data_IF_118888726328
#
_entry.id   IF_118888726328
#
_cell.length_a   1.000
_cell.length_b   1.000
_cell.length_c   1.000
_cell.angle_alpha   90.00
_cell.angle_beta   90.00
_cell.angle_gamma   90.00
#
_symmetry.space_group_name_H-M   'P 1'
#
loop_
_entity.id
_entity.type
_entity.pdbx_description
1 polymer ?
#
# COMPACT_ATOMS: atom_id res chain seq x y z
N UNK A 1 -57.26 -35.49 -48.70
CA UNK A 1 -57.45 -35.11 -47.42
C UNK A 1 -55.77 -34.35 -47.19
N UNK A 2 -55.64 -33.71 -46.37
CA UNK A 2 -55.04 -32.93 -45.89
C UNK A 2 -53.37 -33.23 -45.70
N UNK A 3 -52.51 -32.92 -44.84
CA UNK A 3 -52.00 -31.29 -45.18
C UNK A 3 -50.28 -31.20 -45.01
N UNK A 4 -49.65 -30.27 -45.03
CA UNK A 4 -48.63 -29.68 -44.35
C UNK A 4 -47.13 -31.07 -44.58
N UNK A 5 -45.98 -29.96 -44.30
CA UNK A 5 -45.09 -28.88 -44.52
C UNK A 5 -43.57 -29.10 -44.83
N UNK A 6 -43.46 -27.74 -45.62
CA UNK A 6 -41.92 -27.35 -45.45
C UNK A 6 -41.28 -27.48 -43.50
N UNK A 7 -40.00 -28.44 -44.03
CA UNK A 7 -38.98 -27.62 -43.00
C UNK A 7 -38.01 -28.10 -43.81
N UNK A 8 -37.41 -26.56 -44.05
CA UNK A 8 -36.21 -26.55 -44.49
C UNK A 8 -35.16 -26.52 -43.09
N UNK A 9 -34.12 -27.53 -42.83
CA UNK A 9 -33.03 -27.30 -42.18
C UNK A 9 -31.83 -27.22 -42.76
N UNK A 10 -31.51 -26.35 -42.94
CA UNK A 10 -29.95 -25.53 -43.26
C UNK A 10 -28.50 -26.40 -42.54
N UNK A 11 -28.10 -26.71 -43.76
CA UNK A 11 -26.77 -27.28 -43.43
C UNK A 11 -26.28 -27.26 -42.14
N UNK A 12 -26.10 -28.46 -41.36
CA UNK A 12 -25.14 -28.53 -40.51
C UNK A 12 -24.40 -29.84 -41.10
N UNK A 13 -23.24 -29.10 -41.88
CA UNK A 13 -22.31 -29.62 -42.22
C UNK A 13 -21.11 -28.68 -41.76
N UNK A 14 -20.54 -29.21 -40.86
CA UNK A 14 -18.85 -29.55 -40.96
C UNK A 14 -17.94 -29.76 -39.82
N UNK A 15 -17.68 -30.91 -39.49
CA UNK A 15 -16.63 -31.62 -38.45
C UNK A 15 -16.73 -32.61 -37.45
N UNK A 16 -16.17 -33.41 -37.88
CA UNK A 16 -15.74 -34.27 -37.26
C UNK A 16 -14.23 -34.19 -37.23
N UNK A 17 -13.43 -34.69 -36.19
CA UNK A 17 -14.07 -36.16 -34.89
C UNK A 17 -13.37 -36.11 -33.31
N UNK A 18 -14.31 -36.83 -32.72
CA UNK A 18 -14.23 -37.26 -31.54
C UNK A 18 -12.11 -37.47 -30.85
N UNK A 19 -11.66 -36.67 -30.33
CA UNK A 19 -10.41 -36.93 -29.52
C UNK A 19 -10.91 -37.70 -28.17
N UNK A 20 -10.98 -38.87 -27.59
CA UNK A 20 -10.84 -39.13 -26.66
C UNK A 20 -10.46 -38.45 -24.75
N UNK A 21 -11.12 -38.32 -24.02
CA UNK A 21 -10.57 -37.93 -22.53
C UNK A 21 -8.79 -37.37 -22.44
N UNK A 22 -9.04 -36.16 -21.99
CA UNK A 22 -8.40 -35.63 -21.11
C UNK A 22 -9.16 -34.70 -19.75
N UNK A 23 -8.79 -35.49 -18.45
CA UNK A 23 -9.69 -34.41 -17.11
C UNK A 23 -8.28 -33.33 -16.81
N UNK A 24 -8.64 -32.45 -17.51
CA UNK A 24 -8.03 -30.99 -17.20
C UNK A 24 -8.77 -30.54 -16.07
N UNK A 25 -8.17 -30.79 -14.83
CA UNK A 25 -8.78 -30.39 -13.70
C UNK A 25 -8.56 -28.90 -13.87
N UNK A 26 -9.50 -27.95 -14.09
CA UNK A 26 -9.03 -26.64 -14.37
C UNK A 26 -8.81 -25.84 -13.21
N UNK A 27 -7.80 -25.36 -12.86
CA UNK A 27 -7.39 -24.18 -12.24
C UNK A 27 -8.01 -23.21 -12.94
N UNK A 28 -8.83 -22.48 -12.37
CA UNK A 28 -9.29 -21.64 -12.57
C UNK A 28 -8.51 -20.43 -12.12
N UNK A 29 -7.28 -19.90 -12.67
CA UNK A 29 -6.32 -18.83 -12.55
C UNK A 29 -7.26 -17.80 -12.11
N UNK A 30 -7.63 -17.38 -11.30
CA UNK A 30 -8.30 -16.03 -10.74
C UNK A 30 -7.51 -15.03 -10.93
N UNK A 31 -7.43 -14.60 -11.99
CA UNK A 31 -6.29 -13.04 -11.84
C UNK A 31 -7.01 -12.57 -11.03
N UNK A 32 -6.32 -11.91 -9.83
CA UNK A 32 -6.73 -11.41 -8.38
C UNK A 32 -6.10 -9.98 -9.01
N UNK A 33 -7.45 -8.88 -9.97
CA UNK A 33 -6.78 -8.16 -10.03
C UNK A 33 -7.05 -6.76 -8.93
N UNK A 34 -5.93 -6.60 -8.24
CA UNK A 34 -5.85 -5.59 -7.56
C UNK A 34 -6.09 -4.26 -8.06
N UNK A 35 -6.88 -3.40 -7.06
CA UNK A 35 -6.92 -1.82 -7.73
C UNK A 35 -6.07 -1.30 -7.06
N UNK A 36 -5.67 -0.24 -8.02
CA UNK A 36 -4.43 0.69 -7.71
C UNK A 36 -5.06 1.57 -7.33
N UNK A 37 -4.53 2.38 -6.49
CA UNK A 37 -4.92 3.95 -6.10
C UNK A 37 -3.81 4.91 -6.66
N UNK A 38 -4.01 6.01 -7.55
CA UNK A 38 -2.66 7.11 -7.95
C UNK A 38 -2.80 7.72 -6.49
N UNK A 39 -1.54 8.14 -6.09
CA UNK A 39 -1.23 9.87 -5.45
C UNK A 39 -0.16 10.41 -5.32
N UNK A 40 -0.28 11.18 -4.51
CA UNK A 40 1.06 12.30 -4.78
C UNK A 40 1.95 12.26 -3.63
N UNK A 41 3.52 12.52 -3.35
CA UNK A 41 4.00 12.47 -2.10
C UNK A 41 4.44 14.20 -1.97
N UNK A 42 4.18 14.46 -0.48
CA UNK A 42 4.38 15.84 -0.53
C UNK A 42 4.92 15.98 0.63
N UNK A 43 6.17 16.62 0.44
CA UNK A 43 7.04 16.76 1.77
C UNK A 43 6.12 17.64 2.99
N UNK A 44 5.48 19.05 2.43
CA UNK A 44 4.87 19.73 3.45
C UNK A 44 3.24 20.16 2.51
N UNK A 45 2.48 21.02 3.66
CA UNK A 45 1.55 21.34 3.19
C UNK A 45 1.44 22.18 1.52
N UNK A 46 2.54 23.16 1.98
CA UNK A 46 3.02 24.31 0.66
C UNK A 46 3.63 23.60 -0.14
N UNK A 47 4.07 22.72 -0.77
CA UNK A 47 4.56 21.85 -1.60
C UNK A 47 3.51 21.46 -2.41
N UNK A 48 2.73 20.85 -1.44
CA UNK A 48 1.09 20.08 -2.24
C UNK A 48 0.72 21.74 -2.59
N UNK A 49 0.37 22.71 -2.27
CA UNK A 49 -0.31 23.86 -2.51
C UNK A 49 0.21 24.52 -4.10
N UNK A 50 1.64 24.20 -3.89
CA UNK A 50 2.19 24.61 -5.02
C UNK A 50 2.39 23.93 -6.40
N UNK A 51 1.98 22.36 -5.83
CA UNK A 51 1.78 21.62 -7.01
C UNK A 51 0.30 21.01 -7.62
N UNK A 52 -0.75 21.72 -6.56
CA UNK A 52 -1.87 21.56 -6.73
C UNK A 52 -2.99 23.18 -6.52
N UNK A 53 -2.65 24.06 -6.69
CA UNK A 53 -2.64 25.78 -6.22
C UNK A 53 -4.74 25.35 -6.17
N UNK A 54 -5.19 24.74 -7.13
CA UNK A 54 -6.59 24.29 -7.07
C UNK A 54 -7.46 24.13 -5.95
N UNK A 55 -6.35 23.16 -4.77
CA UNK A 55 -6.44 21.99 -3.61
C UNK A 55 -6.40 22.57 -2.69
N UNK A 56 -5.89 24.07 -2.69
CA UNK A 56 -5.19 24.46 -1.42
C UNK A 56 -5.27 24.20 -0.18
N UNK A 57 -6.31 24.56 0.24
CA UNK A 57 -7.48 24.23 1.30
C UNK A 57 -7.22 22.76 2.22
N UNK A 58 -7.54 21.78 0.79
CA UNK A 58 -7.31 20.52 0.65
C UNK A 58 -5.95 19.97 1.98
N UNK A 59 -5.14 20.77 1.02
CA UNK A 59 -3.62 20.04 1.23
C UNK A 59 -3.06 20.74 2.97
N UNK A 60 -3.60 21.78 2.96
CA UNK A 60 -3.39 22.00 4.50
C UNK A 60 -4.26 21.25 5.53
N UNK A 61 -5.65 20.79 5.38
CA UNK A 61 -6.49 19.44 5.69
C UNK A 61 -5.65 18.23 6.22
N UNK A 62 -5.22 18.12 4.50
CA UNK A 62 -4.81 16.44 4.93
C UNK A 62 -3.06 16.60 5.57
N UNK A 63 -2.06 17.53 5.23
CA UNK A 63 -1.18 17.58 5.87
C UNK A 63 -1.25 17.18 7.63
N UNK A 64 -2.70 18.26 8.01
CA UNK A 64 -2.86 18.02 9.44
C UNK A 64 -3.21 16.70 9.51
N UNK A 65 -4.19 16.60 9.16
CA UNK A 65 -4.14 15.28 9.22
C UNK A 65 -3.16 13.58 9.39
N UNK A 66 -2.42 13.84 8.40
CA UNK A 66 -1.06 13.09 8.45
C UNK A 66 -0.70 13.79 9.73
N UNK A 67 -0.29 14.81 10.14
CA UNK A 67 0.39 14.75 11.52
C UNK A 67 -0.27 14.13 12.53
N UNK A 68 -1.60 13.88 12.97
CA UNK A 68 -2.38 13.74 13.52
C UNK A 68 -2.43 12.15 13.57
N UNK A 69 -2.22 11.65 12.14
CA UNK A 69 -1.78 10.08 12.06
C UNK A 69 -0.55 9.41 13.01
N UNK A 70 0.44 9.86 12.48
CA UNK A 70 1.90 10.24 12.38
C UNK A 70 2.50 9.72 14.23
N UNK A 71 1.31 10.43 14.79
CA UNK A 71 1.79 10.32 16.21
C UNK A 71 0.92 8.92 17.26
N UNK A 72 0.22 8.40 16.57
CA UNK A 72 0.32 6.85 16.40
C UNK A 72 0.76 5.76 16.04
N UNK A 73 0.70 6.42 14.34
CA UNK A 73 1.14 5.42 13.18
C UNK A 73 2.58 5.03 13.18
N UNK A 74 3.49 6.08 13.33
CA UNK A 74 4.80 6.31 13.57
C UNK A 74 5.62 4.66 14.24
N UNK A 75 6.76 4.26 13.53
CA UNK A 75 7.51 3.04 14.55
C UNK A 75 8.35 3.78 15.39
N UNK A 76 7.87 2.86 16.42
CA UNK A 76 8.98 2.93 17.67
C UNK A 76 9.66 1.87 17.71
N UNK A 77 10.84 2.81 18.15
CA UNK A 77 11.85 1.97 18.62
C UNK A 77 12.42 1.88 20.51
N UNK A 78 13.74 1.26 20.76
CA UNK A 78 13.58 0.92 22.85
C UNK A 78 14.75 1.51 22.50
N UNK A 79 15.76 2.45 21.27
CA UNK A 79 17.07 2.95 21.62
C UNK A 79 16.84 3.87 20.54
N UNK A 80 17.58 5.58 20.68
CA UNK A 80 17.69 6.28 19.58
C UNK A 80 18.73 5.59 18.47
N UNK A 81 19.94 5.01 18.98
CA UNK A 81 20.74 4.33 17.62
C UNK A 81 19.61 3.29 16.80
N UNK A 82 19.14 2.61 17.35
CA UNK A 82 17.91 2.29 16.42
C UNK A 82 16.96 2.46 15.49
N UNK A 83 16.61 3.53 15.87
CA UNK A 83 15.39 4.52 15.39
C UNK A 83 16.85 5.32 14.26
N UNK A 84 17.67 5.90 14.50
CA UNK A 84 18.66 6.53 14.06
C UNK A 84 19.65 5.70 12.76
N UNK A 85 19.44 4.25 12.96
CA UNK A 85 19.69 3.16 12.10
C UNK A 85 19.13 3.08 10.69
N UNK A 86 17.96 3.73 10.90
CA UNK A 86 16.92 3.16 9.42
C UNK A 86 16.67 4.74 9.08
N UNK A 87 16.20 5.28 10.05
CA UNK A 87 16.28 6.84 9.80
C UNK A 87 17.17 8.07 10.01
N UNK A 88 16.92 9.30 9.56
CA UNK A 88 18.43 10.24 9.11
C UNK A 88 18.83 10.69 10.25
N UNK A 89 19.74 11.25 11.15
CA UNK A 89 19.83 11.13 12.23
C UNK A 89 19.69 12.35 13.44
N UNK A 90 19.12 13.07 12.34
CA UNK A 90 17.98 14.32 12.78
C UNK A 90 16.72 14.00 12.64
N UNK A 91 16.13 12.46 12.52
CA UNK A 91 14.79 12.92 12.58
C UNK A 91 13.99 12.01 13.90
N UNK A 92 14.90 11.56 14.04
CA UNK A 92 14.56 10.70 15.60
C UNK A 92 14.42 11.61 16.79
N UNK A 93 12.61 11.68 17.88
CA UNK A 93 12.67 11.89 18.69
C UNK A 93 12.29 11.10 19.86
N UNK A 94 12.50 11.09 21.49
CA UNK A 94 11.87 10.34 22.21
C UNK A 94 10.67 10.68 22.80
N UNK A 95 9.55 9.87 22.40
CA UNK A 95 8.01 10.57 22.97
C UNK A 95 7.70 9.94 24.56
N UNK A 96 7.97 10.73 25.17
CA UNK A 96 7.46 10.27 26.59
C UNK A 96 6.10 9.46 26.73
N UNK A 97 5.19 9.80 25.95
CA UNK A 97 4.09 9.39 25.94
C UNK A 97 4.00 7.37 25.52
N UNK A 98 5.15 7.10 24.75
CA UNK A 98 5.22 5.89 24.55
C UNK A 98 6.11 5.06 24.77
N UNK A 99 7.59 5.93 25.91
CA UNK A 99 8.46 5.31 26.49
C UNK A 99 9.48 5.35 25.22
N UNK A 100 9.50 5.61 23.79
CA UNK A 100 10.07 5.20 22.56
C UNK A 100 10.42 5.98 22.16
N UNK A 101 12.00 5.86 21.16
CA UNK A 101 12.23 6.43 20.54
C UNK A 101 11.30 6.29 19.05
N UNK A 102 11.03 7.81 18.60
CA UNK A 102 10.12 8.24 17.33
C UNK A 102 10.82 8.83 16.25
N UNK A 103 10.55 8.19 14.85
CA UNK A 103 11.03 9.29 13.85
C UNK A 103 9.85 9.95 13.47
N UNK A 104 10.26 11.34 13.51
CA UNK A 104 10.17 12.67 12.63
C UNK A 104 9.03 12.50 11.46
N UNK A 105 7.82 12.50 10.52
CA UNK A 105 6.91 12.74 9.64
C UNK A 105 7.81 13.45 9.10
N UNK A 106 8.54 13.44 7.65
CA UNK A 106 9.06 13.99 6.21
C UNK A 106 8.55 14.44 5.27
N UNK A 107 7.37 13.49 5.10
CA UNK A 107 6.44 14.05 3.86
C UNK A 107 5.14 12.79 4.24
N UNK A 108 4.11 13.54 3.60
CA UNK A 108 2.75 12.70 3.56
C UNK A 108 2.44 12.50 2.23
N UNK A 109 1.53 11.07 2.01
CA UNK A 109 0.68 11.06 0.96
C UNK A 109 -0.33 11.49 1.14
N UNK A 110 -0.74 11.85 -0.43
CA UNK A 110 -2.30 12.06 -0.32
C UNK A 110 -2.91 11.70 -2.27
N UNK A 111 -4.06 11.61 -1.28
CA UNK A 111 -4.67 10.93 -2.81
C UNK A 111 -6.39 11.22 -2.82
N UNK A 112 -6.91 11.93 -4.46
CA UNK A 112 -8.18 12.43 -3.98
C UNK A 112 -8.81 11.56 -4.44
N UNK A 113 -8.12 10.06 -5.25
CA UNK A 113 -8.83 8.87 -5.48
C UNK A 113 -9.65 8.12 -4.37
N UNK A 114 -10.59 8.34 -3.68
CA UNK A 114 -11.19 7.77 -2.04
C UNK A 114 -12.20 6.56 -3.18
N UNK A 115 -12.21 6.15 -3.91
CA UNK A 115 -13.09 5.72 -4.94
C UNK A 115 -13.00 3.66 -4.13
N UNK A 116 -11.61 3.59 -3.74
CA UNK A 116 -11.07 2.10 -3.70
C UNK A 116 -11.22 2.27 -2.24
N UNK A 117 -10.91 3.35 -1.50
CA UNK A 117 -11.28 3.16 0.00
C UNK A 117 -12.75 2.99 0.87
N UNK A 118 -12.27 1.89 1.44
CA UNK A 118 -13.48 1.49 2.01
C UNK A 118 -13.75 1.86 3.39
N UNK A 119 -14.96 2.59 3.27
CA UNK A 119 -15.48 3.81 4.56
C UNK A 119 -14.70 5.03 4.69
N UNK A 120 -14.07 5.66 3.43
CA UNK A 120 -13.89 7.00 2.80
C UNK A 120 -14.85 7.78 2.50
N UNK A 121 -15.70 8.00 3.44
CA UNK A 121 -16.91 9.55 3.19
C UNK A 121 -15.44 10.76 3.02
N UNK A 122 -14.55 10.94 2.96
CA UNK A 122 -13.83 11.76 2.68
C UNK A 122 -13.50 11.99 1.46
N UNK A 123 -13.75 13.25 1.14
CA UNK A 123 -13.21 13.76 -0.43
C UNK A 123 -11.02 13.70 -0.93
N UNK A 124 -10.96 12.67 -0.19
CA UNK A 124 -9.10 12.69 0.16
C UNK A 124 -9.12 11.73 1.03
N UNK A 125 -8.00 11.22 0.70
CA UNK A 125 -6.58 10.51 1.83
C UNK A 125 -5.64 10.95 1.80
N UNK A 126 -5.00 11.00 2.96
CA UNK A 126 -3.39 10.93 3.77
C UNK A 126 -2.97 9.93 4.36
N UNK A 127 -1.85 10.18 4.50
CA UNK A 127 -1.11 8.99 5.28
C UNK A 127 0.62 9.66 5.54
N UNK A 128 0.78 9.52 6.76
CA UNK A 128 2.14 9.97 7.50
C UNK A 128 3.25 9.18 7.07
N UNK A 129 4.25 9.52 5.91
CA UNK A 129 5.21 9.28 5.41
C UNK A 129 6.56 9.36 5.79
N UNK A 130 7.40 8.11 6.32
CA UNK A 130 8.97 8.34 6.47
C UNK A 130 10.15 8.20 5.71
N UNK A 131 11.07 8.55 5.95
CA UNK A 131 11.95 8.48 4.71
C UNK A 131 13.03 7.20 5.16
N UNK A 132 12.90 6.77 4.85
CA UNK A 132 13.76 5.47 4.81
C UNK A 132 14.94 5.57 3.47
N UNK A 133 16.35 5.03 4.16
CA UNK A 133 17.36 4.86 3.02
C UNK A 133 16.75 4.93 1.48
N UNK A 134 16.13 4.10 1.38
CA UNK A 134 15.42 4.16 -0.31
C UNK A 134 14.47 4.02 -0.69
N UNK A 135 13.56 4.82 0.14
CA UNK A 135 12.29 5.54 -0.29
C UNK A 135 11.25 6.30 0.58
N UNK A 136 10.32 6.46 0.76
CA UNK A 136 9.21 6.91 1.85
C UNK A 136 8.39 5.44 2.03
N UNK A 137 8.40 5.08 3.53
CA UNK A 137 7.42 4.43 3.74
C UNK A 137 6.62 4.67 4.76
N UNK A 138 5.34 4.34 4.93
CA UNK A 138 4.26 4.72 5.80
C UNK A 138 4.50 4.05 7.34
N UNK A 139 4.38 4.48 8.41
CA UNK A 139 4.75 3.85 9.68
C UNK A 139 4.00 2.22 9.50
N UNK A 140 3.32 1.81 8.48
CA UNK A 140 3.19 0.17 8.58
C UNK A 140 4.23 -0.35 7.84
N UNK A 141 5.26 0.32 7.07
CA UNK A 141 6.22 -0.40 6.15
C UNK A 141 6.17 -0.63 4.62
N UNK A 142 4.49 -0.15 4.34
CA UNK A 142 4.15 0.10 2.86
C UNK A 142 5.13 0.75 2.24
N UNK A 143 5.65 0.40 0.97
CA UNK A 143 6.86 1.34 0.09
C UNK A 143 5.69 2.65 -0.56
N UNK A 144 5.87 3.51 -0.28
CA UNK A 144 5.40 4.66 -1.51
C UNK A 144 6.03 5.05 -2.57
N UNK A 145 7.63 5.07 -3.16
CA UNK A 145 8.27 4.94 -3.69
C UNK A 145 9.41 6.05 -3.17
N UNK A 146 10.08 6.70 -4.01
CA UNK A 146 11.43 7.59 -3.99
C UNK A 146 11.24 9.14 -4.39
N UNK A 147 10.08 9.07 -5.21
CA UNK A 147 10.33 10.66 -5.86
C UNK A 147 9.10 11.32 -5.24
N UNK A 148 9.37 12.78 -4.78
CA UNK A 148 8.32 13.87 -4.17
C UNK A 148 7.96 14.42 -5.38
N UNK A 149 6.47 14.28 -5.52
CA UNK A 149 5.80 15.68 -6.46
C UNK A 149 5.12 14.89 -8.28
N UNK A 150 5.79 13.72 -7.59
CA UNK A 150 5.08 13.00 -9.32
C UNK A 150 3.98 11.70 -8.77
N UNK A 151 2.98 11.28 -9.48
CA UNK A 151 2.24 10.29 -9.26
C UNK A 151 2.96 9.38 -8.93
N UNK A 152 2.62 8.31 -7.64
CA UNK A 152 2.47 7.17 -7.22
C UNK A 152 1.47 6.34 -7.44
N UNK A 153 1.51 5.18 -8.34
CA UNK A 153 0.32 4.15 -7.97
C UNK A 153 0.55 3.41 -6.56
N UNK A 154 -0.13 2.96 -5.72
CA UNK A 154 -0.43 2.18 -5.07
C UNK A 154 -1.35 1.24 -4.52
N UNK A 155 -1.30 0.38 -4.39
CA UNK A 155 -2.56 -0.71 -4.10
C UNK A 155 -3.33 -0.14 -3.19
N UNK A 156 -4.87 -0.32 -3.60
CA UNK A 156 -5.47 0.29 -2.79
C UNK A 156 -5.34 -0.61 -0.86
N UNK A 157 -5.32 -1.79 -1.44
CA UNK A 157 -5.22 -2.84 -0.13
C UNK A 157 -4.16 -2.23 0.96
N UNK A 158 -3.03 -1.59 0.22
CA UNK A 158 -2.12 -1.34 1.15
C UNK A 158 -2.36 0.16 1.58
N UNK A 159 -3.46 0.54 1.40
CA UNK A 159 -3.72 2.18 1.85
C UNK A 159 -4.80 1.64 3.71
N UNK A 160 -5.19 0.58 3.17
CA UNK A 160 -6.04 0.11 4.37
C UNK A 160 -5.48 -0.73 5.48
N UNK A 161 -3.73 -0.55 5.49
CA UNK A 161 -3.05 -1.43 6.25
C UNK A 161 -2.49 -0.46 7.01
N UNK A 162 -2.16 1.12 6.68
CA UNK A 162 -1.67 2.20 7.23
C UNK A 162 -2.16 2.46 8.33
N UNK A 163 -3.03 2.36 8.43
CA UNK A 163 -3.74 3.33 9.54
C UNK A 163 -3.48 2.32 11.22
N UNK A 164 -2.49 0.99 11.22
CA UNK A 164 -2.38 -0.02 12.39
C UNK A 164 -1.38 1.05 12.53
N UNK A 165 -1.83 0.44 14.04
CA UNK A 165 -0.49 0.61 15.06
C UNK A 165 1.16 -0.72 14.89
N UNK A 166 1.74 -0.14 14.12
CA UNK A 166 2.83 -0.61 13.94
C UNK A 166 3.92 -0.39 15.44
N UNK A 167 3.44 -0.97 16.76
CA UNK A 167 3.83 -1.08 17.98
C UNK A 167 4.51 -2.68 17.77
N UNK A 168 4.45 -3.79 16.76
CA UNK A 168 4.64 -4.80 17.63
C UNK A 168 5.02 -5.51 16.16
N UNK A 169 6.01 -5.20 15.14
CA UNK A 169 6.60 -5.72 14.32
C UNK A 169 7.88 -5.53 13.63
N UNK A 170 8.39 -4.34 14.01
CA UNK A 170 9.79 -3.79 13.51
C UNK A 170 10.20 -4.06 14.55
N UNK A 171 10.06 -5.26 15.55
CA UNK A 171 11.31 -5.73 16.55
C UNK A 171 11.68 -7.33 15.55
N UNK A 172 12.05 -6.63 14.18
CA UNK A 172 13.17 -7.39 13.33
C UNK A 172 14.62 -7.50 14.16
N UNK A 173 14.78 -7.43 15.24
CA UNK A 173 16.15 -8.74 15.56
C UNK A 173 15.63 -9.64 15.42
N UNK A 174 16.03 -10.44 14.76
CA UNK A 174 15.79 -11.81 14.28
C UNK A 174 16.34 -12.04 12.36
N UNK A 175 17.41 -11.26 11.69
CA UNK A 175 17.84 -12.51 10.69
C UNK A 175 19.26 -12.54 10.90
N UNK A 176 19.94 -13.81 11.51
CA UNK A 176 21.01 -14.24 11.75
C UNK A 176 21.28 -15.24 13.25
N UNK A 177 20.27 -15.38 13.91
CA UNK A 177 20.15 -16.69 14.89
C UNK A 177 19.92 -17.96 13.98
N UNK A 178 20.60 -18.20 13.08
CA UNK A 178 20.49 -19.76 12.42
C UNK A 178 21.93 -20.01 12.35
N UNK A 179 22.45 -21.16 12.89
CA UNK A 179 23.89 -22.22 13.02
C UNK A 179 25.10 -20.96 13.54
N UNK A 180 24.98 -21.09 15.29
CA UNK A 180 26.47 -21.56 15.30
C UNK A 180 26.85 -22.74 16.61
N UNK A 181 27.37 -23.23 16.36
CA UNK A 181 27.87 -24.17 17.49
C UNK A 181 26.68 -25.57 18.18
N UNK A 182 26.93 -26.24 17.40
CA UNK A 182 27.56 -27.73 18.18
C UNK A 182 28.38 -28.31 17.45
N UNK A 183 29.70 -27.77 18.17
CA UNK A 183 30.71 -28.69 17.80
C UNK A 183 30.72 -29.67 18.66
N UNK A 184 31.42 -30.67 18.31
CA UNK A 184 31.00 -32.08 18.73
C UNK A 184 32.61 -31.81 20.28
N UNK A 185 32.00 -32.81 21.08
CA UNK A 185 32.69 -33.25 22.41
C UNK A 185 31.88 -34.71 23.23
#
# INVERSE_FOLDING_TARGET
MKRSSNVKKSSFEKIMPAIPYVLFGGFFAYTVYEPETEGYIFKDADHCKRNNPEFGAQCDLAYQEALARAEYSAPKYSSSQACRSEFSDDECHYSSVYHSYIPRMNSFFYTSDTSGLKNSSKSFFSEPLYRYKHGYYSGSGVSYGSTLGKAVNINTSSLKSSGGTIGKVMSRGGFGHSVSASRGG
#
